data_IF_882443518880
#
_entry.id   IF_882443518880
#
_cell.length_a   1.000
_cell.length_b   1.000
_cell.length_c   1.000
_cell.angle_alpha   90.00
_cell.angle_beta   90.00
_cell.angle_gamma   90.00
#
_symmetry.space_group_name_H-M   'P 1'
#
loop_
_entity.id
_entity.type
_entity.pdbx_description
1 polymer ?
#
# COMPACT_ATOMS: atom_id res chain seq x y z
N UNK A 1 23.16 -12.28 -10.40
CA UNK A 1 21.87 -13.07 -9.37
C UNK A 1 20.82 -12.07 -8.41
N UNK A 2 19.69 -12.07 -8.32
CA UNK A 2 18.59 -11.43 -7.94
C UNK A 2 19.03 -11.95 -6.06
N UNK A 3 19.61 -10.78 -5.57
CA UNK A 3 19.39 -11.13 -4.38
C UNK A 3 18.52 -10.98 -3.62
N UNK A 4 17.70 -11.99 -2.97
CA UNK A 4 16.57 -11.74 -2.30
C UNK A 4 16.51 -10.97 -1.02
N UNK A 5 15.26 -10.66 -0.81
CA UNK A 5 15.48 -9.19 0.59
C UNK A 5 15.81 -10.01 1.70
N UNK A 6 16.90 -9.88 2.37
CA UNK A 6 16.97 -10.06 3.78
C UNK A 6 15.90 -10.36 5.13
N UNK A 7 14.66 -9.35 4.38
CA UNK A 7 13.91 -8.73 5.44
C UNK A 7 13.12 -10.13 5.94
N UNK A 8 13.03 -10.14 7.26
CA UNK A 8 12.42 -11.42 8.06
C UNK A 8 11.55 -11.28 8.40
N UNK A 9 9.86 -10.99 7.56
CA UNK A 9 8.84 -10.89 8.12
C UNK A 9 8.42 -11.11 9.49
N UNK A 10 7.91 -9.97 10.48
CA UNK A 10 7.14 -11.07 11.64
C UNK A 10 6.10 -11.61 11.17
N UNK A 11 6.14 -12.24 12.00
CA UNK A 11 4.66 -13.50 12.10
C UNK A 11 3.64 -13.18 12.99
N UNK A 12 2.54 -13.22 11.65
CA UNK A 12 1.41 -12.36 12.29
C UNK A 12 0.30 -13.28 11.78
N UNK A 13 -0.76 -13.23 12.60
CA UNK A 13 -2.53 -13.71 12.78
C UNK A 13 -2.81 -13.30 10.69
N UNK A 14 -2.98 -14.32 10.28
CA UNK A 14 -3.86 -14.02 8.87
C UNK A 14 -5.25 -13.47 9.33
N UNK A 15 -5.56 -12.10 8.31
CA UNK A 15 -7.47 -11.98 8.61
C UNK A 15 -7.40 -11.74 7.25
N UNK A 16 -9.04 -12.01 6.65
CA UNK A 16 -9.27 -11.67 5.58
C UNK A 16 -10.44 -10.13 5.79
N UNK A 17 -9.63 -9.44 4.26
CA UNK A 17 -10.31 -8.17 4.48
C UNK A 17 -11.15 -8.16 3.30
N UNK A 18 -12.24 -8.52 2.91
CA UNK A 18 -12.75 -9.18 1.92
C UNK A 18 -11.92 -10.47 1.43
N UNK A 19 -11.65 -10.32 0.04
CA UNK A 19 -10.73 -11.89 -0.23
C UNK A 19 -9.16 -11.30 -0.40
N UNK A 20 -9.02 -10.04 0.63
CA UNK A 20 -7.10 -9.68 0.51
C UNK A 20 -6.95 -10.74 1.95
N UNK A 21 -6.16 -11.52 1.88
CA UNK A 21 -5.22 -11.66 3.07
C UNK A 21 -4.61 -10.69 3.50
N UNK A 22 -4.54 -10.30 4.99
CA UNK A 22 -3.88 -9.88 5.29
C UNK A 22 -3.31 -10.34 6.76
N UNK A 23 -1.61 -10.11 6.87
CA UNK A 23 -1.20 -11.03 7.78
C UNK A 23 -0.43 -12.80 7.29
N UNK A 24 0.30 -12.50 8.12
CA UNK A 24 1.03 -14.86 7.83
C UNK A 24 2.03 -13.95 6.60
N UNK A 25 1.64 -14.77 6.28
CA UNK A 25 2.53 -15.15 4.81
C UNK A 25 2.14 -14.66 3.50
N UNK A 26 1.37 -13.63 3.64
CA UNK A 26 0.39 -12.83 2.82
C UNK A 26 1.36 -11.64 2.51
N UNK A 27 1.29 -11.02 1.00
CA UNK A 27 2.03 -9.73 0.90
C UNK A 27 1.34 -8.67 1.37
N UNK A 28 2.07 -7.75 1.59
CA UNK A 28 1.78 -7.08 2.12
C UNK A 28 0.86 -5.91 1.11
N UNK A 29 -0.38 -5.29 1.50
CA UNK A 29 -1.65 -5.17 1.35
C UNK A 29 -0.99 -3.41 1.08
N UNK A 30 -1.38 -2.92 0.16
CA UNK A 30 -1.11 -1.40 -0.24
C UNK A 30 -3.02 -0.81 -0.28
N UNK A 31 -2.67 0.04 0.50
CA UNK A 31 -4.35 0.81 1.13
C UNK A 31 -4.06 2.11 1.13
N UNK A 32 -5.23 2.97 0.52
CA UNK A 32 -5.53 4.15 0.02
C UNK A 32 -6.69 4.36 1.00
N UNK A 33 -7.36 5.72 1.06
CA UNK A 33 -8.31 6.30 1.05
C UNK A 33 -9.24 7.33 0.21
N UNK A 34 -10.57 7.19 0.17
CA UNK A 34 -11.20 8.23 -0.62
C UNK A 34 -10.98 9.66 0.02
N UNK A 35 -11.10 10.70 -0.62
CA UNK A 35 -11.55 12.08 -0.50
C UNK A 35 -12.50 12.74 -1.16
N UNK A 36 -13.23 12.09 -1.67
CA UNK A 36 -14.22 12.63 -2.21
C UNK A 36 -15.43 12.34 -1.60
N UNK A 37 -16.57 13.41 -1.23
CA UNK A 37 -18.19 13.25 -0.45
C UNK A 37 -18.76 11.80 -0.96
N UNK A 38 -18.79 11.23 0.39
CA UNK A 38 -19.45 9.34 0.25
C UNK A 38 -20.60 9.73 -0.23
N UNK A 39 -21.58 10.77 -0.05
CA UNK A 39 -22.87 10.69 -0.43
C UNK A 39 -23.01 10.83 -2.17
N UNK A 40 -22.00 11.42 -2.72
CA UNK A 40 -21.74 11.17 -4.40
C UNK A 40 -20.92 10.03 -4.38
N UNK A 41 -21.74 9.24 -4.54
CA UNK A 41 -21.47 7.62 -5.26
C UNK A 41 -20.76 7.72 -6.34
N UNK A 42 -21.17 8.68 -7.87
CA UNK A 42 -20.58 8.60 -8.41
C UNK A 42 -19.70 9.00 -8.34
N UNK A 43 -18.79 9.73 -8.07
CA UNK A 43 -17.49 10.67 -7.93
C UNK A 43 -16.60 9.09 -6.89
N UNK A 44 -17.14 8.83 -5.99
CA UNK A 44 -16.45 7.74 -5.22
C UNK A 44 -16.48 7.01 -5.79
N UNK A 45 -16.99 6.06 -6.16
CA UNK A 45 -17.18 5.24 -7.40
C UNK A 45 -15.88 5.00 -8.20
N UNK A 46 -15.91 6.73 -9.38
CA UNK A 46 -15.04 6.37 -10.16
C UNK A 46 -13.36 6.72 -9.71
N UNK A 47 -13.54 7.43 -8.37
CA UNK A 47 -12.26 7.23 -7.63
C UNK A 47 -11.81 6.10 -7.19
N UNK A 48 -12.94 5.11 -6.59
CA UNK A 48 -12.54 3.93 -6.09
C UNK A 48 -11.55 2.77 -7.69
N UNK A 49 -12.03 2.74 -8.61
CA UNK A 49 -12.07 2.59 -9.81
C UNK A 49 -10.70 3.08 -10.52
N UNK A 50 -10.19 4.19 -10.38
CA UNK A 50 -8.57 4.96 -10.15
C UNK A 50 -7.69 4.59 -9.17
N UNK A 51 -7.88 4.30 -7.79
CA UNK A 51 -7.15 3.66 -7.28
C UNK A 51 -7.12 2.25 -7.23
N UNK A 52 -7.97 1.26 -7.78
CA UNK A 52 -8.15 -0.71 -8.28
C UNK A 52 -7.23 -0.57 -9.42
N UNK A 53 -7.23 0.54 -10.55
CA UNK A 53 -6.65 0.99 -11.65
C UNK A 53 -4.76 0.67 -11.43
N UNK A 54 -4.82 1.78 -10.44
CA UNK A 54 -3.09 2.12 -9.82
C UNK A 54 -2.66 0.57 -8.88
N UNK A 55 -3.16 0.01 -8.35
CA UNK A 55 -2.92 -1.37 -7.71
C UNK A 55 -3.69 -1.51 -6.69
N UNK A 56 -4.87 -0.35 -6.15
CA UNK A 56 -4.98 -0.60 -4.90
C UNK A 56 -5.20 -1.90 -4.13
N UNK A 57 -5.23 -2.59 -3.33
CA UNK A 57 -5.56 -4.08 -2.61
C UNK A 57 -6.92 -3.93 -1.88
N UNK A 58 -7.09 -2.55 -1.32
CA UNK A 58 -7.78 -2.16 -0.16
C UNK A 58 -8.00 -0.70 0.01
N UNK A 59 -9.83 -0.53 -0.39
CA UNK A 59 -10.08 0.85 -0.42
C UNK A 59 -10.62 1.55 1.27
N UNK A 60 -10.34 2.32 2.08
CA UNK A 60 -11.45 3.12 2.80
C UNK A 60 -12.07 4.13 2.46
N UNK A 61 -12.94 4.19 3.00
CA UNK A 61 -14.22 5.39 2.41
C UNK A 61 -14.57 5.57 4.22
N UNK A 62 -14.88 6.75 4.03
CA UNK A 62 -15.14 7.26 5.28
C UNK A 62 -16.93 7.67 5.26
N UNK A 63 -17.18 7.21 6.47
CA UNK A 63 -18.86 7.40 6.82
C UNK A 63 -19.29 7.84 8.27
N UNK A 64 -19.62 9.24 7.50
CA UNK A 64 -19.50 10.00 9.00
C UNK A 64 -21.29 10.44 9.52
N UNK A 65 -22.35 9.62 8.50
CA UNK A 65 -23.64 9.46 8.68
C UNK A 65 -24.18 8.73 8.32
N UNK A 66 -25.76 8.47 8.98
CA UNK A 66 -26.38 7.18 7.90
C UNK A 66 -26.61 7.47 6.54
N UNK A 67 -26.63 8.53 5.74
CA UNK A 67 -27.03 9.14 4.60
C UNK A 67 -25.54 8.19 4.29
N UNK A 68 -24.61 9.00 4.36
CA UNK A 68 -23.17 8.23 3.94
C UNK A 68 -23.01 6.74 4.50
N UNK A 69 -23.47 5.65 4.89
CA UNK A 69 -24.01 4.59 5.04
C UNK A 69 -24.72 3.81 3.95
N UNK A 70 -25.75 4.84 3.87
CA UNK A 70 -26.68 4.25 2.74
C UNK A 70 -25.56 4.36 1.07
N UNK A 71 -25.18 5.58 1.14
CA UNK A 71 -24.58 5.87 -0.13
C UNK A 71 -23.42 4.75 0.11
N UNK A 72 -22.75 4.36 1.15
CA UNK A 72 -21.79 3.01 1.03
C UNK A 72 -22.03 1.88 0.36
N UNK A 73 -23.40 1.57 0.83
CA UNK A 73 -24.26 0.21 0.21
C UNK A 73 -24.35 0.54 -1.06
N UNK A 74 -24.85 1.51 -1.98
CA UNK A 74 -24.60 1.89 -3.24
C UNK A 74 -23.27 1.73 -3.86
N UNK A 75 -22.05 2.10 -3.52
CA UNK A 75 -20.69 2.17 -3.88
C UNK A 75 -20.44 0.77 -3.52
N UNK A 76 -20.92 -0.01 -2.68
CA UNK A 76 -20.38 -1.29 -2.54
C UNK A 76 -21.17 -2.32 -3.54
N UNK A 77 -22.37 -1.87 -4.19
CA UNK A 77 -22.75 -2.76 -5.03
C UNK A 77 -22.72 -2.42 -6.69
N UNK A 78 -21.32 -1.48 -6.82
CA UNK A 78 -20.82 -1.21 -7.98
C UNK A 78 -19.20 -1.36 -8.15
N UNK A 79 -18.76 -1.80 -7.01
CA UNK A 79 -17.27 -2.16 -6.94
C UNK A 79 -16.81 -3.61 -6.49
N UNK A 80 -15.92 -3.98 -6.86
CA UNK A 80 -15.40 -5.41 -6.39
C UNK A 80 -14.11 -5.36 -5.02
N UNK A 81 -13.62 -4.45 -5.68
CA UNK A 81 -12.58 -4.14 -4.47
C UNK A 81 -12.77 -4.19 -2.99
N UNK A 82 -12.06 -4.89 -2.00
CA UNK A 82 -12.86 -4.66 -0.60
C UNK A 82 -13.06 -3.18 -0.09
N UNK A 83 -13.77 -2.89 0.68
CA UNK A 83 -14.12 -1.57 1.67
C UNK A 83 -13.95 -2.03 2.67
N UNK A 84 -13.19 -0.40 3.11
CA UNK A 84 -12.81 -0.09 4.84
C UNK A 84 -13.82 0.91 5.14
N UNK A 85 -15.13 0.88 6.50
CA UNK A 85 -15.95 1.81 6.48
C UNK A 85 -14.95 2.51 7.73
N UNK A 86 -14.69 3.92 7.39
CA UNK A 86 -14.19 4.68 8.32
C UNK A 86 -15.14 5.24 9.66
N UNK A 87 -15.37 4.91 10.71
CA UNK A 87 -16.06 5.25 11.29
C UNK A 87 -15.52 5.67 13.09
N UNK A 88 -15.87 6.50 13.80
CA UNK A 88 -15.33 7.36 14.55
C UNK A 88 -16.39 6.67 15.93
N UNK A 89 -17.06 6.96 16.38
CA UNK A 89 -18.05 6.92 17.45
C UNK A 89 -19.29 6.25 17.32
N UNK A 90 -20.37 5.79 16.15
CA UNK A 90 -21.79 5.73 15.81
C UNK A 90 -21.89 4.44 16.06
N UNK A 91 -22.33 3.52 16.93
CA UNK A 91 -22.68 1.76 16.55
C UNK A 91 -23.72 1.38 15.22
N UNK A 92 -24.74 2.55 15.22
CA UNK A 92 -25.75 2.36 14.00
C UNK A 92 -24.83 2.27 12.87
N UNK A 93 -23.97 3.59 12.63
CA UNK A 93 -23.67 3.02 10.98
C UNK A 93 -22.75 2.36 10.72
N UNK A 94 -22.34 1.63 12.10
CA UNK A 94 -21.22 0.51 12.06
C UNK A 94 -22.09 -0.77 11.79
N UNK A 95 -23.41 -1.41 12.34
CA UNK A 95 -24.18 -2.11 12.40
C UNK A 95 -25.10 -2.17 11.27
N UNK A 96 -25.11 -0.53 10.52
CA UNK A 96 -25.50 -0.72 9.05
C UNK A 96 -24.50 -0.75 8.22
N UNK A 97 -23.49 -0.32 7.80
CA UNK A 97 -22.62 -0.77 6.85
C UNK A 97 -22.14 -2.30 7.25
N UNK A 98 -22.24 -2.76 7.78
CA UNK A 98 -21.78 -4.33 7.87
C UNK A 98 -23.45 -5.01 7.36
N UNK A 99 -24.42 -4.74 7.27
CA UNK A 99 -25.48 -5.33 6.93
C UNK A 99 -25.24 -4.95 5.06
N UNK A 100 -25.10 -3.78 4.83
CA UNK A 100 -24.57 -3.16 3.72
C UNK A 100 -23.09 -3.71 2.83
N UNK A 101 -22.46 -5.16 3.62
CA UNK A 101 -21.64 -6.10 2.98
C UNK A 101 -20.16 -5.31 2.76
N UNK A 102 -19.72 -4.32 3.87
CA UNK A 102 -18.70 -3.89 4.61
C UNK A 102 -17.09 -5.05 4.70
N UNK A 103 -16.45 -4.50 3.73
CA UNK A 103 -15.35 -5.83 3.78
C UNK A 103 -14.42 -6.42 5.10
N UNK A 104 -14.30 -4.27 6.18
CA UNK A 104 -14.02 -4.34 7.35
C UNK A 104 -14.19 -2.80 7.65
N UNK A 105 -14.57 -3.06 9.21
CA UNK A 105 -15.01 -1.94 9.62
C UNK A 105 -13.64 -1.09 10.69
N UNK A 106 -13.34 0.06 10.18
CA UNK A 106 -12.06 0.85 11.01
C UNK A 106 -13.36 1.27 12.15
N UNK A 107 -13.03 1.13 13.07
CA UNK A 107 -13.74 1.72 14.26
C UNK A 107 -12.78 1.48 15.62
N UNK A 108 -13.18 1.98 16.50
CA UNK A 108 -12.23 1.98 17.98
C UNK A 108 -13.22 1.64 19.06
N UNK A 109 -13.31 0.33 19.74
CA UNK A 109 -14.39 0.07 20.83
C UNK A 109 -14.87 0.83 21.66
N UNK A 110 -13.26 1.60 22.10
CA UNK A 110 -13.67 2.31 23.35
C UNK A 110 -14.24 3.82 23.04
N UNK A 111 -14.31 4.02 21.80
CA UNK A 111 -14.92 5.06 21.51
C UNK A 111 -16.77 4.93 21.82
N UNK A 112 -17.16 4.08 21.44
CA UNK A 112 -18.51 3.40 20.93
C UNK A 112 -19.39 3.88 22.07
N UNK A 113 -18.85 3.96 23.41
CA UNK A 113 -19.19 3.51 24.53
C UNK A 113 -20.03 2.85 25.51
N UNK A 114 -21.56 3.04 25.59
CA UNK A 114 -21.75 1.72 26.14
C UNK A 114 -22.16 0.11 25.90
N UNK A 115 -21.59 -0.40 26.78
CA UNK A 115 -21.27 -1.63 26.76
C UNK A 115 -22.15 -2.81 25.95
N UNK A 116 -23.61 -2.04 26.00
CA UNK A 116 -24.47 -3.10 24.96
C UNK A 116 -24.31 -3.27 23.74
N UNK A 117 -23.80 -1.57 22.98
CA UNK A 117 -23.56 -1.23 21.82
C UNK A 117 -22.27 -1.69 21.39
N UNK A 118 -21.23 -1.73 22.21
CA UNK A 118 -19.80 -2.16 21.54
C UNK A 118 -20.34 -3.37 21.72
N UNK A 119 -21.00 -4.65 22.37
CA UNK A 119 -21.14 -5.97 22.48
C UNK A 119 -21.61 -6.15 20.73
N UNK A 120 -22.82 -5.49 20.41
CA UNK A 120 -23.45 -5.53 19.24
C UNK A 120 -22.93 -5.32 18.38
N UNK A 121 -21.88 -4.28 17.57
CA UNK A 121 -21.05 -4.20 16.81
C UNK A 121 -19.55 -5.59 16.82
N UNK A 122 -19.42 -5.61 17.69
CA UNK A 122 -18.33 -7.42 17.79
C UNK A 122 -19.13 -8.90 17.40
N UNK A 123 -20.33 -8.81 17.72
CA UNK A 123 -21.51 -9.29 17.49
C UNK A 123 -21.70 -9.09 15.84
N UNK A 124 -22.19 -9.04 15.46
CA UNK A 124 -22.06 -7.90 14.22
C UNK A 124 -21.51 -8.73 13.06
N UNK A 125 -20.21 -8.29 13.69
CA UNK A 125 -18.99 -8.33 13.11
C UNK A 125 -18.42 -9.99 12.97
N UNK A 126 -18.49 -10.31 14.09
CA UNK A 126 -18.07 -11.89 14.10
C UNK A 126 -19.30 -12.82 13.28
N UNK A 127 -20.66 -12.36 13.33
CA UNK A 127 -21.56 -13.25 12.66
C UNK A 127 -21.04 -13.18 11.01
N UNK A 128 -21.26 -12.31 10.47
CA UNK A 128 -20.48 -11.97 9.02
C UNK A 128 -19.10 -12.42 8.90
N UNK A 129 -18.06 -12.44 9.55
CA UNK A 129 -16.76 -12.45 9.40
C UNK A 129 -15.78 -11.50 9.17
N UNK A 130 -16.75 -10.57 9.59
CA UNK A 130 -15.64 -8.74 9.15
C UNK A 130 -14.91 -8.59 10.93
N UNK A 131 -13.82 -8.38 9.79
CA UNK A 131 -12.78 -8.05 10.29
C UNK A 131 -12.64 -6.70 10.65
N UNK A 132 -12.02 -6.12 12.02
CA UNK A 132 -12.18 -4.90 12.68
C UNK A 132 -10.50 -4.38 12.91
N UNK A 133 -10.62 -3.11 12.24
CA UNK A 133 -9.31 -2.04 12.89
C UNK A 133 -9.34 -1.43 13.82
N UNK A 134 -8.70 -1.72 14.96
CA UNK A 134 -8.38 -0.59 15.48
C UNK A 134 -6.94 0.25 15.27
N UNK A 135 -7.81 1.81 15.60
CA UNK A 135 -6.32 2.57 14.64
C UNK A 135 -6.63 3.91 15.72
N UNK A 136 -5.21 3.61 16.68
CA UNK A 136 -4.82 4.87 17.48
C UNK A 136 -4.32 6.04 16.40
N UNK A 137 -4.84 7.21 16.88
CA UNK A 137 -3.65 8.35 16.21
C UNK A 137 -3.50 9.33 17.36
N UNK A 138 -1.91 9.56 17.68
CA UNK A 138 -1.67 10.74 18.28
C UNK A 138 -2.33 12.19 18.50
N UNK A 139 -2.29 12.39 17.74
CA UNK A 139 -3.78 13.66 17.81
C UNK A 139 -5.50 13.34 18.06
N UNK A 140 -5.69 11.93 18.25
CA UNK A 140 -6.88 11.78 19.02
C UNK A 140 -6.93 10.99 20.36
N UNK A 141 -5.92 11.04 20.92
CA UNK A 141 -5.85 10.27 22.66
C UNK A 141 -6.66 10.43 23.25
N UNK A 142 -7.17 9.84 23.88
CA UNK A 142 -7.98 10.13 25.10
C UNK A 142 -7.61 10.52 26.04
N UNK A 143 -8.27 11.28 26.56
CA UNK A 143 -8.28 12.75 27.97
C UNK A 143 -7.46 11.84 29.29
N UNK A 144 -7.85 10.44 29.25
CA UNK A 144 -7.25 9.82 30.60
C UNK A 144 -5.82 9.76 30.38
N UNK A 145 -5.14 9.28 29.04
CA UNK A 145 -4.23 9.38 28.70
C UNK A 145 -2.96 10.46 28.46
N UNK A 146 -4.26 11.41 27.69
CA UNK A 146 -3.61 12.77 27.77
C UNK A 146 -2.68 13.20 28.92
N UNK A 147 -3.98 13.14 30.59
CA UNK A 147 -3.45 13.35 31.37
C UNK A 147 -2.48 12.83 32.14
N UNK A 148 -2.23 11.21 31.83
CA UNK A 148 -1.17 10.23 32.54
C UNK A 148 0.55 10.84 32.10
N UNK A 149 0.31 11.15 30.49
CA UNK A 149 1.33 11.31 29.84
C UNK A 149 2.04 12.75 29.76
N UNK A 150 0.76 13.46 29.94
CA UNK A 150 1.03 15.00 29.62
C UNK A 150 0.91 15.56 28.22
N UNK A 151 1.87 14.88 26.99
CA UNK A 151 1.66 14.89 25.65
C UNK A 151 1.61 13.41 25.43
N UNK A 152 1.22 13.40 24.00
CA UNK A 152 1.33 12.02 22.83
C UNK A 152 2.93 11.65 22.88
N UNK A 153 2.58 10.29 23.02
CA UNK A 153 4.39 9.22 23.38
C UNK A 153 3.85 8.08 22.69
N UNK A 154 4.94 7.68 22.41
CA UNK A 154 4.17 5.85 22.19
C UNK A 154 3.89 4.98 23.12
N UNK A 155 4.19 5.21 24.17
CA UNK A 155 3.85 4.79 25.45
C UNK A 155 2.15 5.15 25.53
N UNK A 156 1.82 5.89 25.34
CA UNK A 156 0.38 6.38 25.44
C UNK A 156 -0.26 5.86 24.53
N UNK A 157 0.24 5.82 22.74
CA UNK A 157 -0.15 5.13 21.68
C UNK A 157 -0.70 3.62 21.66
N UNK A 158 0.80 2.92 22.58
CA UNK A 158 0.53 1.79 22.73
C UNK A 158 -0.49 1.45 23.97
N UNK A 159 -0.88 1.85 25.15
CA UNK A 159 -1.82 1.76 25.84
C UNK A 159 -2.92 2.08 25.38
N UNK A 160 -3.17 2.89 24.05
CA UNK A 160 -4.63 3.39 23.98
C UNK A 160 -4.89 1.99 23.08
N UNK A 161 -4.27 1.55 22.34
CA UNK A 161 -4.14 0.52 21.50
C UNK A 161 -4.61 -0.78 22.11
N UNK A 162 -4.23 -1.59 23.38
CA UNK A 162 -3.55 -2.46 24.41
C UNK A 162 -5.50 -2.11 24.99
N UNK A 163 -5.86 -0.93 25.37
CA UNK A 163 -6.95 -1.18 26.16
C UNK A 163 -8.27 -1.15 25.17
N UNK A 164 -7.97 -1.24 23.76
CA UNK A 164 -8.98 -1.15 22.74
C UNK A 164 -8.65 -2.89 22.20
N UNK A 165 -8.13 -3.22 22.46
CA UNK A 165 -7.55 -5.33 21.67
C UNK A 165 -8.20 -6.17 23.67
N UNK A 166 -8.15 -5.04 24.91
CA UNK A 166 -8.74 -5.79 25.75
C UNK A 166 -10.13 -5.92 25.85
N UNK A 167 -10.47 -5.19 25.15
CA UNK A 167 -12.37 -4.78 24.78
C UNK A 167 -12.33 -6.10 23.85
N UNK A 168 -12.10 -6.51 22.79
CA UNK A 168 -11.81 -7.46 21.61
C UNK A 168 -12.00 -8.76 22.30
N UNK A 169 -10.88 -8.71 23.31
CA UNK A 169 -10.59 -10.02 24.02
C UNK A 169 -11.52 -10.36 25.03
N UNK A 170 -12.30 -9.72 25.83
CA UNK A 170 -12.99 -9.91 26.40
C UNK A 170 -14.28 -10.77 25.78
N UNK A 171 -14.46 -10.06 24.48
CA UNK A 171 -15.60 -11.04 23.61
C UNK A 171 -15.06 -11.94 22.81
N UNK A 172 -13.60 -12.26 23.14
CA UNK A 172 -13.26 -13.65 21.95
C UNK A 172 -13.11 -13.61 20.75
N UNK A 173 -12.86 -11.84 20.13
CA UNK A 173 -12.93 -11.48 18.64
C UNK A 173 -11.67 -10.83 18.48
N UNK A 174 -11.04 -12.39 17.36
CA UNK A 174 -9.14 -12.15 16.86
C UNK A 174 -9.27 -11.60 15.85
N UNK A 175 -9.81 -11.65 15.24
CA UNK A 175 -10.12 -11.26 13.38
C UNK A 175 -9.57 -9.48 13.53
N UNK A 176 -9.10 -9.06 13.83
CA UNK A 176 -8.82 -7.84 13.99
C UNK A 176 -7.40 -7.25 13.68
N UNK A 177 -7.03 -5.92 13.08
CA UNK A 177 -5.77 -5.49 12.67
C UNK A 177 -5.49 -4.14 13.47
N UNK A 178 -3.99 -3.65 14.23
CA UNK A 178 -4.40 -2.44 14.22
C UNK A 178 -3.13 -1.68 13.79
N UNK A 179 -3.21 -0.24 13.94
CA UNK A 179 -2.72 0.96 13.44
C UNK A 179 -2.19 1.98 14.73
N UNK A 180 -1.14 2.43 14.48
CA UNK A 180 -0.57 3.47 15.60
C UNK A 180 -0.12 4.34 14.88
N UNK A 181 -0.26 5.68 14.58
CA UNK A 181 -0.25 6.58 13.94
C UNK A 181 -0.04 8.02 14.60
N UNK A 182 1.40 8.48 14.48
CA UNK A 182 1.44 9.68 14.88
C UNK A 182 2.32 10.56 13.44
N UNK A 183 2.18 12.04 13.65
CA UNK A 183 2.89 12.85 12.67
C UNK A 183 4.30 12.75 12.70
N UNK A 184 4.92 12.29 14.11
CA UNK A 184 6.52 12.16 14.24
C UNK A 184 6.98 11.02 13.74
N UNK A 185 7.83 10.77 13.36
CA UNK A 185 8.80 9.61 12.42
C UNK A 185 8.90 8.22 13.92
N UNK A 186 9.91 8.90 14.92
CA UNK A 186 10.45 7.90 15.50
C UNK A 186 9.39 7.74 16.44
N UNK A 187 8.53 8.64 17.15
CA UNK A 187 7.71 7.74 17.74
C UNK A 187 6.39 7.33 17.35
N UNK A 188 6.44 7.42 15.86
CA UNK A 188 5.41 6.28 15.13
C UNK A 188 6.53 5.05 15.26
N UNK A 189 7.48 4.91 14.60
CA UNK A 189 8.72 3.83 14.67
C UNK A 189 8.45 2.96 16.06
N UNK A 190 8.80 3.96 17.49
CA UNK A 190 8.95 3.31 18.54
C UNK A 190 7.70 2.72 19.09
N UNK A 191 6.12 3.57 18.93
CA UNK A 191 4.82 2.55 19.39
C UNK A 191 4.61 1.36 18.08
N UNK A 192 5.07 1.03 16.73
CA UNK A 192 5.11 -0.25 16.21
C UNK A 192 5.97 -1.16 16.69
N UNK A 193 7.68 -0.86 17.12
CA UNK A 193 8.40 -1.69 17.53
C UNK A 193 7.87 -2.19 19.18
N UNK A 194 7.42 -1.27 19.62
CA UNK A 194 6.60 -1.85 21.05
C UNK A 194 5.32 -2.74 21.16
N UNK A 195 4.57 -2.29 20.23
CA UNK A 195 3.06 -3.34 19.81
C UNK A 195 3.48 -4.03 19.19
N UNK A 196 4.43 -4.55 18.49
CA UNK A 196 4.58 -5.56 17.66
C UNK A 196 5.15 -6.99 18.33
N UNK A 197 5.78 -6.61 19.62
CA UNK A 197 6.20 -7.74 20.67
C UNK A 197 4.93 -8.45 21.03
N UNK A 198 4.07 -7.50 21.05
CA UNK A 198 3.04 -7.54 22.68
C UNK A 198 1.51 -8.38 21.94
N UNK A 199 1.26 -8.42 20.57
CA UNK A 199 0.27 -8.68 19.97
C UNK A 199 0.84 -9.72 18.83
N UNK A 200 -0.36 -10.51 18.45
CA UNK A 200 -0.33 -11.46 17.03
C UNK A 200 -0.75 -10.86 15.70
N UNK A 201 -1.53 -10.09 15.72
CA UNK A 201 -2.59 -9.47 14.59
C UNK A 201 -2.00 -8.72 13.68
N UNK A 202 -2.28 -8.79 13.03
CA UNK A 202 -1.87 -8.00 11.55
C UNK A 202 -1.65 -6.07 11.86
N UNK A 203 -0.46 -5.32 11.54
CA UNK A 203 -0.55 -3.99 11.73
C UNK A 203 -0.30 -3.19 10.43
N UNK A 204 -1.35 -2.37 10.58
CA UNK A 204 -1.70 -1.33 9.17
C UNK A 204 -0.53 -0.39 9.30
N UNK A 205 0.47 -0.39 8.66
CA UNK A 205 1.21 1.00 9.08
C UNK A 205 0.97 1.86 8.20
N UNK A 206 1.41 3.40 8.81
CA UNK A 206 0.98 4.85 8.17
C UNK A 206 1.82 5.77 8.85
N UNK A 207 2.79 6.99 8.31
CA UNK A 207 2.47 7.83 8.89
C UNK A 207 1.74 9.03 8.28
N UNK A 208 0.80 9.91 9.78
CA UNK A 208 -0.31 10.55 9.54
C UNK A 208 0.42 12.04 9.04
N UNK A 209 -0.71 12.90 8.38
CA UNK A 209 0.10 13.98 8.15
C UNK A 209 1.77 13.96 7.66
N UNK A 210 1.63 13.41 6.76
CA UNK A 210 3.21 13.42 6.42
C UNK A 210 3.63 14.90 5.19
N UNK A 211 2.37 15.51 4.73
CA UNK A 211 2.98 16.71 4.26
C UNK A 211 2.05 16.58 2.79
N UNK A 212 2.76 17.41 1.91
CA UNK A 212 2.47 17.65 0.61
C UNK A 212 3.04 16.07 -0.21
N UNK A 213 2.90 16.18 -1.88
CA UNK A 213 3.75 15.14 -2.31
C UNK A 213 4.63 14.99 -2.36
N UNK A 214 5.69 15.50 -1.95
CA UNK A 214 7.15 15.78 -1.89
C UNK A 214 7.54 15.44 -0.63
N UNK A 215 7.48 15.91 0.36
CA UNK A 215 8.07 15.98 1.68
C UNK A 215 7.31 14.68 2.69
N UNK A 216 6.03 14.82 2.50
CA UNK A 216 5.18 13.16 2.56
C UNK A 216 5.41 12.53 2.16
N UNK A 217 6.39 11.99 0.66
CA UNK A 217 6.37 11.08 0.02
C UNK A 217 8.21 10.52 0.59
N UNK A 218 9.03 11.90 1.34
CA UNK A 218 10.38 11.41 1.81
C UNK A 218 10.07 11.01 3.28
N UNK A 219 9.02 11.83 4.18
CA UNK A 219 8.73 11.68 5.73
C UNK A 219 7.99 10.05 5.60
N UNK A 220 6.90 9.56 4.93
CA UNK A 220 6.50 8.15 5.00
C UNK A 220 7.09 7.32 4.30
N UNK A 221 8.22 7.44 3.36
CA UNK A 221 9.58 6.32 3.23
C UNK A 221 10.37 5.95 4.03
N UNK A 222 11.06 7.21 4.88
CA UNK A 222 11.58 6.91 5.84
C UNK A 222 11.03 6.04 7.83
N UNK A 223 9.98 6.91 7.53
CA UNK A 223 9.09 5.88 8.96
C UNK A 223 8.64 4.40 8.63
N UNK A 224 8.36 4.16 7.54
CA UNK A 224 7.53 2.77 6.86
C UNK A 224 8.99 2.11 6.22
N UNK A 225 10.09 2.29 5.95
CA UNK A 225 11.45 1.72 5.60
C UNK A 225 12.07 1.09 6.58
N UNK A 226 11.60 1.94 7.78
CA UNK A 226 12.54 1.33 9.10
C UNK A 226 11.91 0.66 10.08
N UNK A 227 10.42 0.42 9.88
CA UNK A 227 9.45 -0.89 10.03
C UNK A 227 9.80 -1.76 9.43
N UNK A 228 9.51 -1.88 8.26
CA UNK A 228 9.23 -2.63 7.01
C UNK A 228 10.61 -3.51 7.13
N UNK A 229 11.95 -2.92 7.29
CA UNK A 229 13.26 -3.53 7.43
C UNK A 229 13.21 -4.51 9.00
N UNK A 230 12.55 -4.00 9.72
CA UNK A 230 12.72 -4.60 10.99
C UNK A 230 11.69 -6.49 11.00
N UNK A 231 11.05 -6.12 9.87
CA UNK A 231 9.73 -7.29 9.13
C UNK A 231 8.65 -6.70 10.08
N UNK A 232 8.60 -5.47 10.44
CA UNK A 232 7.14 -4.82 10.88
C UNK A 232 6.08 -4.36 9.63
N UNK A 233 4.85 -4.75 10.18
CA UNK A 233 4.08 -4.85 8.85
C UNK A 233 3.09 -5.67 7.90
N UNK A 234 1.90 -5.44 7.93
CA UNK A 234 0.83 -6.38 6.87
C UNK A 234 0.33 -5.81 5.97
N UNK A 235 -0.30 -4.55 5.95
CA UNK A 235 -0.77 -3.82 5.28
C UNK A 235 0.00 -2.56 5.82
N UNK A 236 0.27 -1.57 4.39
CA UNK A 236 0.52 -0.24 4.21
C UNK A 236 -0.66 1.42 3.80
N UNK A 237 -0.57 2.10 4.53
CA UNK A 237 -1.12 3.24 3.73
C UNK A 237 0.20 4.50 3.71
N UNK A 238 0.48 5.33 2.63
CA UNK A 238 0.87 6.31 2.73
C UNK A 238 0.08 7.48 3.00
N UNK A 239 -0.01 8.49 3.73
CA UNK A 239 -1.14 9.89 3.75
C UNK A 239 -0.83 10.63 2.99
N UNK A 240 -1.09 11.13 2.24
CA UNK A 240 -0.14 12.48 1.32
C UNK A 240 -1.39 13.81 0.99
N UNK A 241 -1.43 14.84 1.53
CA UNK A 241 -1.92 16.28 1.03
C UNK A 241 -2.30 16.26 -0.69
N UNK A 242 -1.99 14.77 -1.68
CA UNK A 242 -2.35 15.05 -2.79
C UNK A 242 -3.10 13.91 -3.43
N UNK A 243 -3.07 13.93 -4.43
CA UNK A 243 -4.36 12.62 -5.09
C UNK A 243 -4.43 11.52 -4.89
N UNK A 244 -5.27 10.51 -4.06
CA UNK A 244 -5.07 9.34 -3.47
C UNK A 244 -4.61 8.40 -4.20
N UNK A 245 -4.89 8.63 -5.67
CA UNK A 245 -3.95 7.65 -6.30
C UNK A 245 -2.45 7.65 -6.28
N UNK A 246 -1.17 8.76 -6.05
CA UNK A 246 -0.30 9.06 -6.17
C UNK A 246 -0.18 7.76 -4.94
N UNK A 247 -1.01 8.07 -3.50
CA UNK A 247 -0.39 7.44 -2.62
C UNK A 247 -0.36 5.35 -2.31
N UNK A 248 -1.18 5.48 -3.22
CA UNK A 248 -0.80 4.06 -3.91
C UNK A 248 0.63 3.90 -4.16
N UNK A 249 0.73 4.90 -5.70
CA UNK A 249 1.91 4.26 -6.41
C UNK A 249 3.28 4.56 -5.17
N UNK A 250 3.52 5.39 -4.93
CA UNK A 250 4.03 5.76 -3.63
C UNK A 250 4.19 4.26 -2.70
N UNK A 251 3.16 4.16 -2.30
CA UNK A 251 3.61 2.71 -1.50
C UNK A 251 4.11 1.33 -1.85
N UNK A 252 3.66 1.27 -3.49
CA UNK A 252 4.40 0.25 -4.44
C UNK A 252 6.01 0.31 -4.19
N UNK A 253 5.87 1.61 -4.43
CA UNK A 253 8.03 2.43 -4.97
C UNK A 253 8.00 1.89 -3.28
N UNK A 254 8.03 1.98 -2.57
CA UNK A 254 8.49 1.31 -0.62
C UNK A 254 8.84 0.15 -0.56
N UNK A 255 7.76 -0.94 -0.61
CA UNK A 255 8.10 -1.89 -0.92
C UNK A 255 8.99 -2.58 -2.15
N UNK A 256 8.44 -2.22 -3.42
CA UNK A 256 9.74 -2.43 -4.10
C UNK A 256 11.18 -2.12 -4.09
N UNK A 257 11.22 -0.63 -3.63
CA UNK A 257 12.52 -0.71 -3.29
C UNK A 257 12.82 -1.80 -2.34
N UNK A 258 12.29 -2.01 -1.53
CA UNK A 258 12.48 -3.27 -0.31
C UNK A 258 13.16 -4.65 -0.80
N UNK A 259 12.00 -4.84 -1.97
CA UNK A 259 11.73 -5.95 -2.61
C UNK A 259 10.89 -6.93 -1.86
N UNK A 260 10.00 -6.09 -1.39
CA UNK A 260 8.97 -7.11 -0.19
C UNK A 260 7.71 -7.08 -0.99
N UNK A 261 7.53 -6.56 -2.35
CA UNK A 261 6.38 -6.50 -3.40
C UNK A 261 6.68 -5.71 -4.60
N UNK A 262 6.53 -6.64 -5.54
CA UNK A 262 6.68 -5.61 -6.70
C UNK A 262 5.03 -5.81 -7.63
N UNK A 263 5.42 -4.27 -8.53
CA UNK A 263 4.08 -3.73 -9.14
C UNK A 263 4.45 -2.84 -9.99
N UNK A 264 4.48 -3.47 -11.61
CA UNK A 264 4.58 -2.80 -12.67
C UNK A 264 5.76 -2.64 -12.97
N UNK A 265 6.85 -1.75 -13.65
CA UNK A 265 7.94 -1.39 -13.99
C UNK A 265 8.74 -1.15 -12.94
N UNK A 266 10.17 -1.67 -12.38
CA UNK A 266 10.92 -1.09 -11.45
C UNK A 266 12.05 -0.72 -12.88
N UNK A 267 11.98 0.97 -12.86
CA UNK A 267 13.44 1.59 -13.45
C UNK A 267 14.19 2.08 -12.26
N UNK A 268 15.30 0.92 -13.20
CA UNK A 268 16.85 1.83 -12.74
C UNK A 268 17.47 2.67 -13.69
N UNK A 269 17.46 4.05 -13.40
CA UNK A 269 17.91 4.97 -13.90
C UNK A 269 18.76 5.28 -13.64
N UNK A 270 20.60 5.70 -14.48
CA UNK A 270 21.21 6.48 -13.90
C UNK A 270 20.76 8.24 -13.77
N UNK A 271 21.49 8.96 -12.97
CA UNK A 271 21.30 10.07 -12.26
C UNK A 271 21.19 10.99 -13.92
N UNK A 272 21.94 10.90 -14.86
CA UNK A 272 22.60 11.46 -16.07
C UNK A 272 23.72 12.00 -15.68
N UNK A 273 24.22 12.23 -16.63
CA UNK A 273 25.86 12.92 -16.83
C UNK A 273 26.12 13.28 -17.53
N UNK A 274 27.08 14.48 -17.92
CA UNK A 274 28.05 14.97 -19.76
C UNK A 274 28.31 13.79 -19.98
N UNK A 275 28.37 12.38 -19.30
CA UNK A 275 28.69 11.36 -20.54
C UNK A 275 27.63 11.14 -21.53
N UNK A 276 26.52 10.92 -21.30
CA UNK A 276 24.84 10.74 -21.79
C UNK A 276 25.40 10.64 -23.05
N UNK A 277 24.79 9.90 -23.82
CA UNK A 277 24.68 9.30 -25.72
C UNK A 277 23.20 9.86 -25.63
N UNK A 278 22.13 9.87 -25.17
CA UNK A 278 20.74 10.16 -24.93
C UNK A 278 20.59 11.34 -23.86
N UNK A 279 19.16 11.64 -24.11
CA UNK A 279 18.14 12.33 -22.80
C UNK A 279 17.92 11.36 -21.63
N UNK A 280 18.45 11.04 -20.88
CA UNK A 280 18.36 9.56 -19.81
C UNK A 280 16.89 10.91 -19.21
N UNK A 281 16.53 11.72 -19.06
CA UNK A 281 15.79 12.44 -17.92
C UNK A 281 14.48 12.73 -18.92
N UNK A 282 14.40 12.80 -19.99
CA UNK A 282 13.35 13.09 -21.16
C UNK A 282 12.76 11.57 -21.47
N UNK A 283 13.89 11.09 -21.34
CA UNK A 283 13.46 9.30 -21.67
C UNK A 283 12.80 8.38 -20.88
N UNK A 284 13.17 8.81 -19.24
CA UNK A 284 12.95 8.37 -18.43
C UNK A 284 10.98 8.82 -17.80
N UNK A 285 11.66 10.12 -17.49
CA UNK A 285 9.80 10.98 -17.48
C UNK A 285 8.66 10.03 -18.80
N UNK A 286 8.95 10.14 -19.83
CA UNK A 286 8.05 10.01 -21.11
C UNK A 286 7.74 8.02 -20.85
N UNK A 287 9.04 6.80 -20.47
CA UNK A 287 8.64 5.78 -20.01
C UNK A 287 7.65 5.83 -18.86
N UNK A 288 7.94 6.47 -17.83
CA UNK A 288 7.27 6.26 -16.75
C UNK A 288 5.54 6.52 -17.49
N UNK A 289 5.48 7.69 -17.44
CA UNK A 289 3.93 8.13 -17.82
C UNK A 289 3.54 7.12 -18.76
N UNK A 290 4.17 6.54 -19.83
CA UNK A 290 3.64 6.21 -21.35
C UNK A 290 3.06 4.54 -20.30
N UNK A 291 3.74 4.40 -19.35
CA UNK A 291 3.53 2.68 -18.83
C UNK A 291 3.01 2.65 -17.45
N UNK A 292 2.36 3.53 -17.16
CA UNK A 292 1.31 4.03 -15.65
C UNK A 292 0.75 2.55 -15.54
N UNK A 293 0.39 1.73 -16.88
CA UNK A 293 -0.63 1.31 -16.93
C UNK A 293 -0.32 -0.78 -16.96
N UNK A 294 1.13 -0.46 -16.82
CA UNK A 294 1.69 -2.01 -16.76
C UNK A 294 1.83 -2.24 -15.49
N UNK A 295 1.35 -3.44 -14.94
CA UNK A 295 1.13 -4.37 -13.30
C UNK A 295 1.89 -4.80 -13.81
N UNK A 296 2.54 -5.51 -14.54
CA UNK A 296 3.64 -6.80 -14.82
C UNK A 296 4.69 -6.78 -13.92
N UNK A 297 5.56 -6.93 -12.96
CA UNK A 297 6.83 -6.73 -12.24
C UNK A 297 7.73 -7.00 -13.13
N UNK A 298 8.58 -6.22 -14.12
CA UNK A 298 10.14 -6.39 -14.43
C UNK A 298 10.78 -4.84 -14.17
N UNK A 299 11.99 -5.63 -14.31
CA UNK A 299 13.17 -5.07 -13.81
C UNK A 299 14.18 -4.25 -15.10
N UNK A 300 14.00 -2.32 -15.55
CA UNK A 300 14.46 -2.30 -16.90
C UNK A 300 15.44 -0.95 -16.24
N UNK A 301 16.67 -1.21 -17.16
CA UNK A 301 17.93 -0.10 -16.48
C UNK A 301 17.93 0.45 -17.98
N UNK A 302 18.15 2.06 -17.44
CA UNK A 302 18.34 2.94 -18.47
C UNK A 302 19.33 4.21 -18.40
N UNK A 303 20.62 3.67 -18.78
CA UNK A 303 21.56 4.05 -18.40
C UNK A 303 22.66 4.88 -19.50
N UNK A 304 22.60 6.21 -19.20
CA UNK A 304 22.97 6.86 -20.57
C UNK A 304 24.60 7.11 -21.11
N UNK A 305 25.28 6.08 -20.64
CA UNK A 305 26.79 5.73 -20.92
C UNK A 305 27.35 4.36 -20.96
N UNK A 306 28.44 3.94 -21.46
CA UNK A 306 29.39 2.85 -21.58
C UNK A 306 29.67 2.02 -20.34
N UNK A 307 29.91 3.34 -18.91
CA UNK A 307 30.98 3.16 -17.98
C UNK A 307 29.93 2.07 -16.91
N UNK A 308 28.72 2.54 -16.28
CA UNK A 308 27.87 1.53 -15.74
C UNK A 308 26.50 0.92 -16.59
N UNK A 309 26.28 1.24 -17.88
CA UNK A 309 25.28 0.47 -18.54
C UNK A 309 25.59 -0.82 -18.42
N UNK A 310 26.59 -1.56 -19.16
CA UNK A 310 26.45 -2.72 -19.77
C UNK A 310 26.62 -3.62 -18.21
N UNK A 311 27.18 -3.35 -16.96
CA UNK A 311 26.76 -3.88 -15.66
C UNK A 311 25.23 -3.82 -15.24
N UNK A 312 24.42 -3.04 -15.28
CA UNK A 312 23.28 -2.80 -14.74
C UNK A 312 22.41 -3.35 -15.48
N UNK A 313 22.52 -3.61 -17.16
CA UNK A 313 21.57 -3.98 -18.00
C UNK A 313 21.77 -5.57 -18.26
N UNK A 314 22.84 -5.96 -17.84
CA UNK A 314 23.08 -7.28 -17.28
C UNK A 314 22.51 -7.79 -16.24
N UNK A 315 21.99 -6.98 -15.45
CA UNK A 315 21.27 -7.88 -14.23
C UNK A 315 19.65 -7.60 -14.14
N UNK A 316 19.07 -6.68 -15.23
CA UNK A 316 18.17 -5.96 -15.43
C UNK A 316 17.32 -7.31 -16.35
N UNK A 317 15.84 -7.11 -16.23
CA UNK A 317 15.54 -8.12 -17.42
C UNK A 317 15.51 -7.32 -18.68
N UNK A 318 15.24 -6.05 -18.71
CA UNK A 318 15.61 -5.20 -19.72
C UNK A 318 16.83 -3.81 -19.61
N UNK A 319 17.60 -3.71 -20.20
CA UNK A 319 18.42 -2.65 -20.31
C UNK A 319 18.47 -1.99 -21.68
N UNK A 320 18.76 -1.03 -21.22
CA UNK A 320 19.65 0.55 -22.43
C UNK A 320 20.91 0.92 -21.45
N UNK A 321 21.58 0.62 -22.65
CA UNK A 321 22.95 1.45 -22.57
C UNK A 321 22.98 2.78 -23.42
N UNK A 322 23.79 3.80 -23.12
CA UNK A 322 24.01 4.49 -24.20
C UNK A 322 25.49 4.25 -24.45
N UNK A 323 25.53 4.88 -26.09
CA UNK A 323 26.52 4.24 -26.37
C UNK A 323 26.51 5.23 -28.05
N UNK A 324 27.91 5.28 -28.37
CA UNK A 324 27.75 6.26 -29.64
C UNK A 324 28.24 5.18 -31.39
N UNK A 325 28.13 5.32 -32.01
CA UNK A 325 27.23 5.82 -32.76
C UNK A 325 25.64 5.82 -32.38
N UNK A 326 25.97 4.08 -31.70
CA UNK A 326 24.05 4.28 -31.35
C UNK A 326 23.88 3.42 -29.99
N UNK A 327 23.28 3.55 -29.06
CA UNK A 327 22.83 3.18 -27.79
C UNK A 327 22.78 1.41 -28.09
N UNK A 328 23.35 0.93 -27.16
CA UNK A 328 23.19 -0.88 -26.82
C UNK A 328 22.04 -1.08 -26.09
N UNK A 329 20.46 -2.00 -26.40
CA UNK A 329 19.56 -2.51 -26.10
C UNK A 329 20.16 -4.13 -25.42
N UNK A 330 19.22 -4.45 -24.34
CA UNK A 330 19.68 -5.95 -23.33
C UNK A 330 18.75 -6.49 -23.11
N UNK A 331 18.81 -7.84 -23.66
CA UNK A 331 17.09 -8.64 -23.06
C UNK A 331 17.61 -9.81 -21.99
N UNK A 332 17.12 -9.99 -20.99
CA UNK A 332 17.93 -11.54 -20.19
C UNK A 332 19.11 -10.97 -20.39
N UNK A 333 19.86 -9.89 -19.90
CA UNK A 333 21.25 -9.81 -19.84
C UNK A 333 22.33 -9.55 -20.88
N UNK A 334 21.44 -9.84 -21.79
CA UNK A 334 22.79 -9.61 -23.52
C UNK A 334 22.48 -8.83 -24.36
N UNK A 335 23.41 -8.74 -24.85
CA UNK A 335 23.12 -8.03 -26.36
C UNK A 335 21.77 -8.17 -27.06
N UNK A 336 20.92 -7.47 -27.60
CA UNK A 336 20.33 -8.34 -28.27
C UNK A 336 20.20 -6.91 -29.80
N UNK A 337 19.79 -6.34 -29.48
CA UNK A 337 19.78 -4.68 -30.72
C UNK A 337 20.09 -3.18 -30.39
N UNK A 338 20.75 -2.96 -31.72
CA UNK A 338 21.46 -1.39 -31.06
C UNK A 338 19.68 -0.41 -31.66
N UNK A 339 19.84 0.33 -31.04
CA UNK A 339 18.77 1.34 -30.79
C UNK A 339 19.38 3.14 -31.20
N UNK A 340 18.75 3.77 -32.22
CA UNK A 340 18.83 5.21 -32.59
C UNK A 340 17.83 6.34 -31.50
N UNK A 341 18.81 7.22 -31.52
CA UNK A 341 18.37 7.89 -30.58
C UNK A 341 16.83 8.69 -30.88
N UNK A 342 16.55 8.86 -32.59
CA UNK A 342 15.47 9.18 -33.04
C UNK A 342 14.00 8.72 -32.53
N UNK A 343 14.07 7.41 -32.00
CA UNK A 343 12.49 7.11 -31.67
C UNK A 343 12.83 6.32 -30.73
N UNK A 344 13.62 6.77 -30.21
CA UNK A 344 13.99 5.84 -28.69
C UNK A 344 13.25 5.49 -28.00
N UNK A 345 12.47 6.50 -27.11
CA UNK A 345 11.43 6.14 -25.87
C UNK A 345 10.35 5.16 -26.92
N UNK A 346 10.11 5.48 -28.11
CA UNK A 346 9.28 4.56 -29.07
C UNK A 346 9.10 3.20 -29.10
N UNK A 347 11.03 2.92 -29.03
CA UNK A 347 11.51 1.19 -29.16
C UNK A 347 11.51 0.99 -28.12
N UNK A 348 11.85 1.57 -26.98
CA UNK A 348 11.56 1.23 -25.33
C UNK A 348 10.36 0.60 -25.03
N UNK A 349 9.16 1.58 -25.42
CA UNK A 349 8.08 0.71 -24.92
C UNK A 349 7.41 -0.46 -25.48
N UNK A 350 7.64 -0.15 -26.87
CA UNK A 350 7.42 -1.57 -27.73
C UNK A 350 8.15 -2.92 -26.89
N UNK A 351 9.25 -2.51 -26.53
CA UNK A 351 10.30 -3.50 -26.25
C UNK A 351 9.84 -4.40 -24.84
N UNK A 352 9.79 -3.29 -24.16
CA UNK A 352 8.99 -3.35 -22.77
C UNK A 352 7.43 -4.24 -22.91
N UNK A 353 6.33 -3.49 -23.79
CA UNK A 353 5.45 -3.93 -23.76
C UNK A 353 5.51 -5.78 -24.24
N UNK A 354 6.11 -5.92 -25.17
CA UNK A 354 6.44 -7.65 -25.92
C UNK A 354 6.57 -8.29 -25.06
N UNK A 355 7.66 -7.64 -23.90
CA UNK A 355 8.25 -8.58 -23.00
C UNK A 355 7.30 -8.88 -21.56
N UNK A 356 6.39 -7.74 -22.00
CA UNK A 356 5.53 -7.72 -20.57
C UNK A 356 4.02 -8.74 -21.15
N UNK A 357 4.20 -8.90 -22.40
CA UNK A 357 3.11 -9.65 -22.91
C UNK A 357 3.65 -11.58 -23.52
N UNK A 358 5.00 -11.29 -23.53
CA UNK A 358 5.66 -12.83 -23.45
C UNK A 358 5.39 -13.17 -21.97
N UNK A 359 5.64 -12.50 -20.20
CA UNK A 359 5.29 -12.96 -19.33
C UNK A 359 3.79 -13.36 -18.86
N UNK A 360 3.07 -12.48 -19.14
CA UNK A 360 1.55 -13.26 -19.16
C UNK A 360 1.05 -14.19 -19.89
N UNK A 361 1.84 -14.23 -20.66
CA UNK A 361 1.51 -15.84 -21.71
C UNK A 361 1.75 -17.12 -20.64
N UNK A 362 3.15 -16.62 -20.49
CA UNK A 362 4.16 -17.80 -19.93
C UNK A 362 3.33 -18.27 -18.09
N UNK A 363 2.59 -17.16 -17.59
CA UNK A 363 2.10 -17.15 -16.37
C UNK A 363 0.50 -18.28 -16.70
N UNK A 364 -0.54 -17.37 -17.51
CA UNK A 364 -1.41 -18.21 -17.98
C UNK A 364 -1.09 -19.56 -18.53
N UNK A 365 -0.72 -19.89 -18.37
CA UNK A 365 0.70 -21.57 -19.56
C UNK A 365 0.82 -22.26 -17.76
N UNK A 366 1.10 -21.32 -16.67
CA UNK A 366 1.76 -22.20 -15.68
C UNK A 366 0.45 -22.25 -15.18
N UNK A 367 -0.33 -22.11 -14.42
CA UNK A 367 -1.92 -21.55 -14.05
C UNK A 367 -2.63 -22.81 -14.97
N UNK A 368 -3.00 -22.73 -16.40
CA UNK A 368 -3.44 -23.76 -17.42
C UNK A 368 -2.86 -25.05 -16.50
N UNK A 369 -1.31 -25.54 -16.33
CA UNK A 369 -0.85 -26.86 -16.49
C UNK A 369 -0.81 -26.96 -14.80
N UNK A 370 -1.29 -26.12 -13.49
CA UNK A 370 -1.18 -26.13 -12.45
C UNK A 370 -2.83 -26.49 -11.83
N UNK A 371 -3.67 -26.58 -13.06
CA UNK A 371 -5.09 -26.82 -13.07
C UNK A 371 -5.10 -28.25 -13.39
N UNK A 372 -4.98 -28.64 -14.30
CA UNK A 372 -5.03 -30.34 -14.51
C UNK A 372 -3.94 -31.17 -13.46
#
# INVERSE_FOLDING_TARGET
MKLESPIKRRKSRQIHVGNVPVGGDAPIAVQSMTNTETCDVDATVAQIEALQQAGADIVRVSVPSMDAAEAFGKIRARVSLPLVADIHFDHKIALRVAELGVDCLRINPGNIGREDRVSAVIQAARDRGIPMRIGVNAGSLEKSLQRKYGEPTADALVESAMRHIDILDRYDFQDFKVSLKASEVFMTVDAYRKIASQIEQPLHLGITEAGGFRSGTVKSSIGLGMLLMDGIGDTIRVSLAADPVQEIKVGFDILKSLRLRSHGINFVACPSCSRQNFDVIQTMNDLEARLEDVNVPLDVAIIGCIVNGPGEAKVADLGLTGGSPKNLFYAAGKPNQKLDNANLTDDLERLIREEVARRQEQEESIIAKSAE
#
